data_IF_348543438932
#
_entry.id   IF_348543438932
#
_cell.length_a   1.000
_cell.length_b   1.000
_cell.length_c   1.000
_cell.angle_alpha   90.00
_cell.angle_beta   90.00
_cell.angle_gamma   90.00
#
_symmetry.space_group_name_H-M   'P 1'
#
loop_
_entity.id
_entity.type
_entity.pdbx_description
1 polymer ?
#
# COMPACT_ATOMS: atom_id res chain seq x y z
N UNK A 1 -5.05 -10.95 -3.83
CA UNK A 1 -5.19 -10.59 -2.06
C UNK A 1 -6.93 -9.93 -1.71
N UNK A 2 -7.43 -11.02 -1.31
CA UNK A 2 -8.79 -10.67 -0.67
C UNK A 2 -7.97 -11.27 0.80
N UNK A 3 -8.21 -10.25 1.77
CA UNK A 3 -8.12 -10.58 2.91
C UNK A 3 -9.76 -9.87 3.29
N UNK A 4 -10.65 -11.55 3.40
CA UNK A 4 -11.81 -11.58 3.93
C UNK A 4 -12.28 -10.70 5.16
N UNK A 5 -12.29 -9.64 5.14
CA UNK A 5 -12.02 -8.91 6.45
C UNK A 5 -13.60 -9.02 6.95
N UNK A 6 -13.79 -10.55 7.96
CA UNK A 6 -14.66 -10.35 8.63
C UNK A 6 -14.85 -9.42 9.47
N UNK A 7 -16.19 -8.07 9.42
CA UNK A 7 -16.19 -7.46 10.31
C UNK A 7 -16.91 -7.94 12.15
N UNK A 8 -15.23 -7.58 12.66
CA UNK A 8 -16.05 -8.08 14.13
C UNK A 8 -16.72 -7.68 14.88
N UNK A 9 -17.80 -6.89 15.49
CA UNK A 9 -18.84 -6.37 16.05
C UNK A 9 -17.79 -6.38 17.42
N UNK A 10 -17.50 -7.14 17.69
CA UNK A 10 -16.49 -7.55 19.15
C UNK A 10 -15.13 -6.18 18.77
N UNK A 11 -14.83 -6.09 18.14
CA UNK A 11 -13.41 -5.08 17.75
C UNK A 11 -13.93 -4.05 17.40
N UNK A 12 -15.18 -3.52 16.99
CA UNK A 12 -15.35 -2.19 16.64
C UNK A 12 -16.13 -1.76 18.53
N UNK A 13 -16.80 -2.30 18.99
CA UNK A 13 -16.94 -2.49 20.56
C UNK A 13 -15.74 -2.03 21.15
N UNK A 14 -14.85 -3.02 21.33
CA UNK A 14 -13.48 -2.66 22.02
C UNK A 14 -13.03 -1.18 21.92
N UNK A 15 -13.63 -0.55 20.40
CA UNK A 15 -12.82 1.17 20.28
C UNK A 15 -13.65 2.03 20.70
N UNK A 16 -15.05 1.77 21.06
CA UNK A 16 -16.30 2.69 20.48
C UNK A 16 -16.64 2.92 22.53
N UNK A 17 -16.86 1.89 22.95
CA UNK A 17 -16.95 1.56 24.61
C UNK A 17 -16.17 2.45 25.93
N UNK A 18 -15.12 2.85 25.53
CA UNK A 18 -14.68 4.22 26.34
C UNK A 18 -15.47 5.77 26.16
N UNK A 19 -15.60 6.13 24.91
CA UNK A 19 -16.38 7.50 24.45
C UNK A 19 -17.72 7.06 24.71
N UNK A 20 -18.21 6.38 24.44
CA UNK A 20 -19.68 5.80 25.10
C UNK A 20 -19.88 5.59 26.51
N UNK A 21 -19.13 5.25 27.15
CA UNK A 21 -19.28 5.14 28.72
C UNK A 21 -18.94 7.03 29.31
N UNK A 22 -17.70 7.33 28.64
CA UNK A 22 -17.58 8.55 28.96
C UNK A 22 -18.66 9.75 28.90
N UNK A 23 -19.39 9.86 27.13
CA UNK A 23 -20.40 10.80 27.14
C UNK A 23 -21.63 9.73 27.23
N UNK A 24 -22.06 9.21 28.01
CA UNK A 24 -23.52 8.66 28.72
C UNK A 24 -23.03 9.00 30.40
N UNK A 25 -21.90 9.05 30.95
CA UNK A 25 -22.07 9.26 32.06
C UNK A 25 -21.81 10.81 32.40
N UNK A 26 -21.53 11.31 31.01
CA UNK A 26 -21.31 13.11 31.05
C UNK A 26 -23.10 13.78 31.18
N UNK A 27 -23.53 13.24 30.03
CA UNK A 27 -24.96 13.23 29.52
C UNK A 27 -25.90 12.67 31.24
N UNK A 28 -25.61 11.75 32.05
CA UNK A 28 -26.24 11.11 32.83
C UNK A 28 -25.88 12.32 34.30
N UNK A 29 -24.83 13.12 34.02
CA UNK A 29 -24.27 13.62 35.27
C UNK A 29 -24.92 15.11 35.40
N UNK A 30 -25.12 15.66 33.85
CA UNK A 30 -25.63 16.79 33.21
C UNK A 30 -27.61 16.43 33.76
N UNK A 31 -28.58 15.00 33.45
CA UNK A 31 -29.66 14.67 33.47
C UNK A 31 -29.87 14.87 35.29
N UNK A 32 -28.95 14.31 35.98
CA UNK A 32 -29.06 14.42 37.54
C UNK A 32 -28.99 15.66 38.29
N UNK A 33 -27.91 16.50 37.70
CA UNK A 33 -27.99 18.06 38.50
C UNK A 33 -29.31 19.04 37.94
N UNK A 34 -30.49 18.79 36.22
CA UNK A 34 -31.01 19.24 36.00
C UNK A 34 -31.96 18.55 36.58
N UNK A 35 -32.25 17.62 37.05
CA UNK A 35 -33.60 17.23 37.95
C UNK A 35 -33.79 17.80 39.26
N UNK A 36 -32.49 17.44 40.14
CA UNK A 36 -32.30 17.82 41.41
C UNK A 36 -32.12 18.98 41.79
N UNK A 37 -31.39 20.07 41.25
CA UNK A 37 -31.16 21.67 41.52
C UNK A 37 -32.28 22.60 40.85
N UNK A 38 -33.70 21.94 39.84
CA UNK A 38 -33.90 23.16 39.77
C UNK A 38 -33.55 23.79 38.69
N UNK A 39 -32.14 23.81 38.22
CA UNK A 39 -31.70 24.91 36.98
C UNK A 39 -32.45 24.95 35.93
N UNK A 40 -33.74 25.56 36.04
CA UNK A 40 -34.68 25.50 34.80
C UNK A 40 -34.09 26.79 33.91
N UNK A 41 -33.17 27.72 33.78
CA UNK A 41 -32.59 29.01 33.27
C UNK A 41 -31.44 28.48 32.28
N UNK A 42 -31.43 27.33 32.15
CA UNK A 42 -30.21 26.73 31.46
C UNK A 42 -30.73 26.05 30.02
N UNK A 43 -30.99 26.95 29.25
CA UNK A 43 -31.74 26.41 27.83
C UNK A 43 -30.35 26.70 26.63
N UNK A 44 -30.24 26.06 26.02
CA UNK A 44 -29.19 25.61 25.34
C UNK A 44 -29.91 25.35 23.61
N UNK A 45 -29.81 26.17 22.71
CA UNK A 45 -30.59 26.27 21.66
C UNK A 45 -30.26 24.89 20.55
N UNK A 46 -31.11 24.50 20.26
CA UNK A 46 -30.70 23.36 19.50
C UNK A 46 -30.28 23.65 18.22
N UNK A 47 -30.61 24.84 17.88
CA UNK A 47 -29.24 25.06 16.71
C UNK A 47 -27.65 24.72 17.07
N UNK A 48 -27.39 24.95 18.02
CA UNK A 48 -25.57 24.86 18.31
C UNK A 48 -25.24 23.07 18.02
N UNK A 49 -25.95 22.45 18.85
CA UNK A 49 -25.45 20.93 18.11
C UNK A 49 -25.69 20.69 16.94
N UNK A 50 -27.02 20.87 16.10
CA UNK A 50 -27.41 20.60 14.84
C UNK A 50 -26.36 21.54 13.85
N UNK A 51 -26.10 22.70 14.05
CA UNK A 51 -24.95 23.36 13.03
C UNK A 51 -23.78 22.34 13.21
N UNK A 52 -23.35 22.35 14.41
CA UNK A 52 -21.78 21.61 14.81
C UNK A 52 -21.78 20.46 14.20
N UNK A 53 -22.96 19.39 14.26
CA UNK A 53 -23.48 18.05 13.78
C UNK A 53 -23.04 18.17 12.22
N UNK A 54 -24.20 18.97 11.51
CA UNK A 54 -24.01 18.87 10.10
C UNK A 54 -22.60 19.14 9.48
N UNK A 55 -22.00 20.03 10.46
CA UNK A 55 -20.54 20.60 9.83
C UNK A 55 -19.26 19.72 10.12
N UNK A 56 -19.46 18.54 11.56
CA UNK A 56 -18.85 17.52 11.42
C UNK A 56 -18.92 16.28 10.40
N UNK A 57 -20.36 15.79 9.81
CA UNK A 57 -20.81 15.11 9.49
C UNK A 57 -20.20 15.24 7.94
N UNK A 58 -20.15 16.70 7.34
CA UNK A 58 -19.88 17.30 6.11
C UNK A 58 -18.15 16.62 5.96
N UNK A 59 -17.28 17.39 6.90
CA UNK A 59 -16.00 17.13 7.34
C UNK A 59 -15.62 15.64 7.11
N UNK A 60 -16.14 14.92 7.85
CA UNK A 60 -16.44 13.56 7.87
C UNK A 60 -16.17 12.80 6.37
N UNK A 61 -17.50 13.54 5.92
CA UNK A 61 -17.68 12.63 4.05
C UNK A 61 -16.60 13.05 3.61
N UNK A 62 -15.91 14.15 3.54
CA UNK A 62 -14.87 14.60 2.63
C UNK A 62 -13.67 13.86 3.24
N UNK A 63 -13.47 13.20 4.45
CA UNK A 63 -12.23 13.34 4.94
C UNK A 63 -11.99 11.17 4.65
N UNK A 64 -13.51 10.82 4.86
CA UNK A 64 -13.63 9.34 4.51
C UNK A 64 -13.92 9.33 2.84
N UNK A 65 -14.12 9.77 2.10
CA UNK A 65 -14.08 9.86 0.96
C UNK A 65 -12.48 10.20 -0.32
N UNK A 66 -11.68 10.86 0.50
CA UNK A 66 -10.31 11.14 0.34
C UNK A 66 -9.76 9.63 0.95
N UNK A 67 -9.65 9.34 2.22
CA UNK A 67 -9.18 8.14 2.62
C UNK A 67 -9.33 6.84 1.34
N UNK A 68 -10.31 6.87 1.02
CA UNK A 68 -11.02 5.77 0.13
C UNK A 68 -10.24 5.79 -0.81
N UNK A 69 -10.53 6.92 -1.69
CA UNK A 69 -9.89 7.22 -2.79
C UNK A 69 -8.26 6.95 -3.27
N UNK A 70 -7.38 7.55 -1.61
CA UNK A 70 -6.15 6.52 -1.63
C UNK A 70 -5.77 5.34 -1.58
N UNK A 71 -6.91 4.59 -0.75
CA UNK A 71 -6.78 3.03 -0.40
C UNK A 71 -7.34 2.56 -2.05
N UNK A 72 -7.99 3.00 -2.21
CA UNK A 72 -8.37 2.48 -4.27
C UNK A 72 -7.24 2.56 -5.21
N UNK A 73 -6.83 4.24 -4.78
CA UNK A 73 -5.50 4.28 -5.88
C UNK A 73 -4.54 3.20 -5.93
N UNK A 74 -3.89 2.53 -3.93
CA UNK A 74 -3.08 1.43 -3.92
C UNK A 74 -3.22 0.36 -4.28
N UNK A 75 -4.24 -0.24 -4.39
CA UNK A 75 -4.70 -1.02 -4.69
C UNK A 75 -5.14 -1.49 -6.35
N UNK A 76 -5.12 -0.54 -6.82
CA UNK A 76 -4.97 -0.56 -8.35
C UNK A 76 -3.58 -0.56 -8.99
N UNK A 77 -2.55 0.36 -7.92
CA UNK A 77 -1.25 0.50 -8.35
C UNK A 77 -1.05 -1.21 -7.94
N UNK A 78 -1.03 -1.51 -6.91
CA UNK A 78 -0.33 -2.92 -6.42
C UNK A 78 -0.98 -3.98 -7.71
N UNK A 79 -2.76 -4.10 -8.17
CA UNK A 79 -2.91 -4.89 -9.04
C UNK A 79 -2.28 -4.54 -10.45
N UNK A 80 -1.85 -3.29 -10.75
CA UNK A 80 -1.00 -3.21 -11.99
C UNK A 80 0.03 -3.87 -11.81
N UNK A 81 0.96 -4.06 -10.90
CA UNK A 81 2.76 -4.75 -10.49
C UNK A 81 2.48 -5.84 -10.84
N UNK A 82 1.13 -6.79 -10.42
CA UNK A 82 0.79 -8.15 -10.45
C UNK A 82 0.55 -8.96 -12.09
N UNK A 83 -0.06 -7.42 -12.65
CA UNK A 83 -0.08 -8.00 -13.86
C UNK A 83 1.24 -7.75 -15.03
N UNK A 84 2.17 -6.76 -14.72
CA UNK A 84 3.14 -6.92 -15.56
C UNK A 84 4.22 -7.80 -15.31
N UNK A 85 4.43 -8.21 -13.78
CA UNK A 85 5.04 -9.56 -13.37
C UNK A 85 4.27 -10.84 -13.39
N UNK A 86 3.36 -10.52 -14.15
CA UNK A 86 3.04 -11.71 -15.47
C UNK A 86 3.54 -11.59 -16.42
N UNK A 87 3.77 -10.14 -17.07
CA UNK A 87 3.78 -9.62 -18.68
C UNK A 87 5.07 -10.01 -18.94
N UNK A 88 5.82 -9.85 -17.46
CA UNK A 88 7.37 -9.87 -18.00
C UNK A 88 8.00 -11.33 -18.02
N UNK A 89 7.47 -12.36 -17.28
CA UNK A 89 7.75 -13.77 -17.15
C UNK A 89 7.57 -14.48 -18.39
N UNK A 90 5.80 -14.17 -18.76
CA UNK A 90 5.25 -14.33 -20.12
C UNK A 90 5.95 -14.08 -21.21
N UNK A 91 6.47 -12.60 -21.30
CA UNK A 91 7.55 -12.09 -22.61
C UNK A 91 8.76 -13.17 -22.38
N UNK A 92 9.56 -13.26 -21.56
CA UNK A 92 10.57 -13.41 -21.05
C UNK A 92 11.15 -15.29 -21.68
N UNK A 93 9.19 -15.72 -21.16
CA UNK A 93 9.14 -17.62 -21.44
C UNK A 93 9.17 -17.57 -23.24
N UNK A 94 8.43 -16.57 -24.05
CA UNK A 94 7.97 -16.47 -24.92
C UNK A 94 9.39 -16.35 -25.66
N UNK A 95 10.03 -15.47 -25.80
CA UNK A 95 11.53 -14.98 -26.03
C UNK A 95 12.64 -15.70 -26.24
N UNK A 96 13.19 -16.30 -25.02
CA UNK A 96 14.38 -16.87 -24.59
C UNK A 96 13.99 -18.49 -24.22
N UNK A 97 12.85 -19.10 -23.40
CA UNK A 97 12.25 -20.43 -23.47
C UNK A 97 12.29 -20.47 -22.03
N UNK A 98 11.05 -21.26 -21.63
CA UNK A 98 10.76 -21.50 -20.13
C UNK A 98 11.99 -22.33 -19.26
N UNK A 99 12.65 -22.96 -19.77
CA UNK A 99 14.00 -24.19 -19.49
C UNK A 99 15.53 -22.99 -19.27
N UNK A 100 15.26 -22.01 -19.75
CA UNK A 100 16.13 -21.06 -20.12
C UNK A 100 16.57 -20.31 -18.53
N UNK A 101 17.87 -20.92 -17.96
CA UNK A 101 18.10 -20.15 -16.79
C UNK A 101 18.28 -18.54 -16.70
N UNK A 102 18.51 -17.73 -17.38
CA UNK A 102 18.08 -16.29 -17.47
C UNK A 102 16.56 -16.26 -17.34
N UNK A 103 16.10 -16.85 -17.80
CA UNK A 103 14.21 -16.62 -17.49
C UNK A 103 13.67 -17.13 -16.32
N UNK A 104 14.53 -18.55 -15.58
CA UNK A 104 14.25 -18.51 -14.24
C UNK A 104 14.72 -17.68 -12.97
N UNK A 105 15.79 -16.91 -13.74
CA UNK A 105 16.18 -15.79 -12.74
C UNK A 105 15.62 -14.90 -12.80
N UNK A 106 15.38 -14.03 -13.99
CA UNK A 106 14.20 -12.90 -13.96
C UNK A 106 13.21 -13.47 -13.06
N UNK A 107 12.17 -14.59 -13.02
CA UNK A 107 10.89 -14.94 -12.28
C UNK A 107 11.68 -14.94 -10.74
N UNK A 108 12.78 -15.21 -10.32
CA UNK A 108 13.21 -14.91 -9.25
C UNK A 108 13.19 -13.81 -8.42
N UNK A 109 13.86 -13.26 -9.45
CA UNK A 109 14.01 -11.48 -9.27
C UNK A 109 13.12 -10.63 -9.36
N UNK A 110 11.99 -10.79 -9.93
CA UNK A 110 10.71 -10.70 -9.85
C UNK A 110 9.93 -10.53 -8.43
N UNK A 111 10.16 -11.97 -7.94
CA UNK A 111 9.33 -11.96 -6.98
C UNK A 111 10.38 -11.87 -5.56
N UNK A 112 11.65 -11.52 -5.68
CA UNK A 112 12.37 -11.02 -4.55
C UNK A 112 11.43 -9.35 -4.50
N UNK A 113 11.72 -8.38 -6.01
CA UNK A 113 11.47 -7.71 -5.85
C UNK A 113 10.00 -7.36 -5.40
N UNK A 114 8.55 -7.72 -5.47
CA UNK A 114 7.76 -7.85 -5.13
C UNK A 114 7.74 -7.71 -3.56
N UNK A 115 8.64 -8.73 -2.87
CA UNK A 115 8.97 -9.37 -1.26
C UNK A 115 9.34 -7.50 -0.86
N UNK A 116 10.61 -7.34 -1.47
CA UNK A 116 11.35 -6.12 -1.11
C UNK A 116 10.63 -4.72 -1.58
N UNK A 117 9.72 -4.92 -2.31
CA UNK A 117 8.84 -3.46 -2.29
C UNK A 117 7.81 -3.45 -1.08
N UNK A 118 7.17 -4.76 -0.89
CA UNK A 118 5.97 -4.77 -0.01
C UNK A 118 6.46 -4.79 1.59
N UNK A 119 8.06 -4.84 1.98
CA UNK A 119 8.62 -5.14 2.99
C UNK A 119 9.02 -3.07 3.41
N UNK A 120 9.36 -2.76 2.37
CA UNK A 120 10.36 -1.59 2.23
C UNK A 120 8.71 -0.55 2.34
N UNK A 121 7.70 -0.64 1.58
CA UNK A 121 6.24 0.08 1.98
C UNK A 121 5.82 -0.11 3.77
N UNK A 122 6.15 -1.31 4.20
CA UNK A 122 5.75 -1.38 5.98
C UNK A 122 6.42 -1.14 6.94
N UNK A 123 7.97 -0.43 6.06
CA UNK A 123 9.06 -0.44 7.09
C UNK A 123 9.37 -1.37 8.04
N UNK A 124 9.67 -2.66 7.35
CA UNK A 124 10.45 -4.35 7.68
C UNK A 124 11.43 -4.46 7.31
N UNK A 125 12.06 -5.37 8.04
CA UNK A 125 13.31 -5.39 7.72
C UNK A 125 13.24 -6.16 5.94
N UNK A 126 14.28 -6.01 4.98
CA UNK A 126 13.68 -6.66 3.45
C UNK A 126 14.79 -7.92 3.35
N UNK A 127 15.52 -8.12 4.42
CA UNK A 127 17.02 -8.76 4.45
C UNK A 127 16.44 -10.20 4.15
N UNK A 128 15.21 -10.45 5.12
CA UNK A 128 14.49 -11.62 5.50
C UNK A 128 13.52 -12.39 3.75
N UNK A 129 13.13 -11.26 3.06
CA UNK A 129 12.30 -11.48 1.73
C UNK A 129 13.00 -12.07 0.68
N UNK A 130 14.06 -10.98 0.25
CA UNK A 130 14.99 -11.32 -0.40
C UNK A 130 16.09 -12.18 -0.38
N UNK A 131 16.30 -12.98 0.42
CA UNK A 131 17.22 -14.50 1.16
C UNK A 131 16.54 -15.52 -0.12
N UNK A 132 15.77 -15.40 0.32
CA UNK A 132 14.63 -16.67 -0.84
C UNK A 132 15.00 -17.00 -2.15
N UNK A 133 15.29 -15.74 -2.39
CA UNK A 133 14.87 -15.61 -4.25
C UNK A 133 16.37 -15.32 -4.80
N UNK A 134 17.74 -14.42 -4.30
CA UNK A 134 18.59 -14.14 -4.92
C UNK A 134 19.38 -14.42 -4.65
N UNK A 135 20.76 -15.01 -4.90
CA UNK A 135 22.62 -15.01 -4.54
C UNK A 135 22.85 -14.48 -3.49
N UNK A 136 23.72 -15.37 -2.55
CA UNK A 136 24.59 -14.24 -1.85
C UNK A 136 24.87 -12.73 -2.33
N UNK A 137 25.54 -13.21 -3.50
CA UNK A 137 26.59 -11.59 -4.35
C UNK A 137 25.10 -10.80 -4.24
N UNK A 138 23.98 -11.01 -5.04
CA UNK A 138 23.12 -10.10 -5.89
C UNK A 138 22.46 -9.87 -3.75
N UNK A 139 22.10 -10.73 -3.17
CA UNK A 139 21.58 -10.07 -1.95
C UNK A 139 22.76 -9.08 -1.18
N UNK A 140 23.78 -9.55 -1.20
CA UNK A 140 25.17 -8.32 -0.74
C UNK A 140 25.01 -7.16 -1.52
N UNK A 141 24.54 -7.19 -2.75
CA UNK A 141 24.42 -5.62 -3.54
C UNK A 141 23.39 -5.14 -3.16
N UNK A 142 22.15 -5.71 -2.88
CA UNK A 142 20.95 -5.64 -2.76
C UNK A 142 20.34 -4.80 -1.59
N UNK A 143 20.65 -5.04 -0.19
CA UNK A 143 21.48 -4.79 1.10
C UNK A 143 22.56 -3.24 0.85
N UNK A 144 22.91 -3.23 0.12
CA UNK A 144 23.94 -1.84 0.33
C UNK A 144 23.59 -0.92 -0.46
N UNK A 145 22.14 -0.89 -1.10
CA UNK A 145 21.50 0.29 -1.50
C UNK A 145 20.91 0.94 -0.57
N UNK A 146 20.86 2.32 -1.08
CA UNK A 146 19.47 2.68 0.04
C UNK A 146 17.53 2.48 -0.50
N UNK A 147 17.45 2.37 -1.43
CA UNK A 147 16.74 1.34 -2.20
C UNK A 147 16.25 0.26 -3.14
N UNK A 148 16.39 -1.17 -2.06
CA UNK A 148 16.43 -2.82 -2.06
C UNK A 148 15.40 -2.70 -3.60
N UNK A 149 14.51 -2.79 -3.73
CA UNK A 149 13.63 -2.71 -4.50
C UNK A 149 14.08 -2.19 -5.61
N UNK A 150 14.62 -1.25 -5.66
CA UNK A 150 15.27 -0.64 -7.33
C UNK A 150 16.15 -1.34 -7.58
N UNK A 151 17.09 -1.63 -6.60
CA UNK A 151 18.11 -2.09 -6.79
C UNK A 151 18.06 -3.36 -7.63
N UNK A 152 16.69 -4.08 -7.10
CA UNK A 152 16.68 -5.65 -7.49
C UNK A 152 16.03 -5.38 -9.23
N UNK A 153 15.37 -3.93 -9.27
CA UNK A 153 14.76 -4.17 -10.85
C UNK A 153 15.69 -3.53 -11.73
N UNK A 154 17.20 -3.20 -11.20
CA UNK A 154 18.64 -2.87 -12.27
C UNK A 154 18.89 -4.07 -12.10
N UNK A 155 19.17 -5.14 -11.68
CA UNK A 155 19.57 -6.56 -11.74
C UNK A 155 18.25 -7.03 -12.49
N UNK A 156 17.23 -7.24 -12.51
CA UNK A 156 16.16 -7.86 -13.60
C UNK A 156 17.07 -7.12 -15.17
N UNK A 157 17.05 -6.01 -15.46
CA UNK A 157 17.28 -5.02 -16.32
C UNK A 157 18.64 -5.83 -16.96
N UNK A 158 19.79 -6.20 -15.89
CA UNK A 158 21.06 -6.25 -16.27
C UNK A 158 20.88 -8.21 -16.64
N UNK A 159 20.17 -9.04 -16.14
CA UNK A 159 19.46 -10.48 -16.50
C UNK A 159 19.06 -10.10 -18.12
N UNK A 160 18.03 -9.40 -17.78
CA UNK A 160 17.57 -9.05 -19.45
C UNK A 160 18.95 -8.52 -20.83
N UNK A 161 19.90 -7.72 -20.10
CA UNK A 161 21.17 -7.94 -21.04
C UNK A 161 21.81 -9.13 -21.36
N UNK A 162 21.99 -9.47 -20.46
CA UNK A 162 22.39 -10.91 -20.98
C UNK A 162 22.12 -11.72 -21.53
N UNK A 163 20.39 -12.04 -21.13
CA UNK A 163 19.95 -13.05 -22.68
C UNK A 163 20.13 -11.57 -24.11
N UNK A 164 19.54 -10.62 -24.27
CA UNK A 164 20.20 -10.27 -25.57
C UNK A 164 21.40 -10.09 -25.93
N UNK A 165 22.72 -10.19 -24.95
CA UNK A 165 24.35 -10.42 -25.33
C UNK A 165 24.35 -11.98 -25.86
N UNK A 166 23.52 -12.81 -25.55
CA UNK A 166 23.27 -14.32 -25.70
C UNK A 166 23.01 -14.52 -27.15
N UNK A 167 21.80 -13.64 -27.87
CA UNK A 167 21.16 -13.33 -28.44
C UNK A 167 20.06 -14.42 -28.59
N UNK A 168 19.83 -14.75 -27.34
CA UNK A 168 18.44 -14.94 -26.98
C UNK A 168 17.22 -14.36 -26.90
N UNK A 169 17.36 -12.74 -26.97
CA UNK A 169 16.44 -11.72 -27.40
C UNK A 169 17.16 -11.24 -28.72
N UNK A 170 15.92 -10.41 -29.74
CA UNK A 170 16.42 -9.37 -30.47
C UNK A 170 15.69 -8.14 -30.04
N UNK A 171 16.36 -7.00 -30.82
CA UNK A 171 16.17 -5.47 -30.54
C UNK A 171 14.68 -5.42 -30.10
N UNK A 172 13.99 -5.82 -31.05
CA UNK A 172 12.35 -5.30 -30.69
C UNK A 172 11.74 -6.37 -29.79
N UNK A 173 11.88 -7.27 -29.12
CA UNK A 173 11.50 -7.87 -27.93
C UNK A 173 12.23 -7.29 -26.75
N UNK A 174 13.65 -6.99 -26.87
CA UNK A 174 13.80 -6.32 -25.78
C UNK A 174 13.83 -4.91 -25.71
N UNK A 175 13.33 -3.94 -26.61
CA UNK A 175 12.18 -3.15 -26.51
C UNK A 175 10.73 -3.01 -25.71
N UNK A 176 10.53 -4.32 -26.02
CA UNK A 176 8.75 -4.20 -25.65
C UNK A 176 9.21 -4.89 -24.22
N UNK A 177 9.85 -5.75 -23.66
CA UNK A 177 10.52 -6.11 -22.15
C UNK A 177 10.50 -4.69 -21.31
N UNK A 178 11.29 -3.84 -22.07
CA UNK A 178 11.91 -2.38 -21.36
C UNK A 178 10.33 -1.71 -21.28
N UNK A 179 9.40 -1.67 -22.16
CA UNK A 179 8.50 -0.88 -22.02
C UNK A 179 7.67 -1.45 -20.29
N UNK A 180 7.68 -3.16 -20.10
CA UNK A 180 7.29 -4.22 -19.13
C UNK A 180 8.05 -3.21 -17.84
N UNK A 181 9.47 -2.67 -18.28
CA UNK A 181 10.33 -2.49 -16.68
C UNK A 181 10.09 -1.15 -16.08
N UNK A 182 9.53 -0.58 -17.44
CA UNK A 182 8.93 1.21 -16.82
C UNK A 182 7.99 1.00 -16.51
N UNK A 183 6.59 0.16 -16.65
CA UNK A 183 5.47 0.08 -15.75
C UNK A 183 5.78 -0.52 -14.46
N UNK A 184 6.82 -1.10 -14.40
CA UNK A 184 6.82 -1.50 -12.78
C UNK A 184 7.40 -0.58 -11.75
N UNK A 185 8.60 -0.03 -12.61
CA UNK A 185 9.46 1.00 -12.26
C UNK A 185 8.10 2.60 -11.50
N UNK A 186 7.34 2.65 -12.80
CA UNK A 186 6.49 3.75 -11.86
C UNK A 186 5.35 3.40 -11.37
N UNK A 187 5.09 2.14 -11.17
CA UNK A 187 3.86 1.23 -10.10
C UNK A 187 5.14 1.27 -8.61
N UNK A 188 6.25 1.28 -8.97
CA UNK A 188 6.95 1.13 -7.53
C UNK A 188 6.76 2.53 -6.92
N UNK A 189 7.36 3.62 -7.98
CA UNK A 189 7.20 5.14 -7.27
C UNK A 189 5.89 5.63 -7.34
N UNK A 190 4.70 4.97 -7.80
CA UNK A 190 3.65 5.42 -7.22
C UNK A 190 3.21 5.39 -6.16
N UNK A 191 3.66 3.81 -5.69
CA UNK A 191 3.38 3.18 -4.34
C UNK A 191 4.31 4.58 -3.46
N UNK A 192 5.44 4.90 -3.58
CA UNK A 192 6.24 5.31 -2.65
C UNK A 192 5.45 6.85 -2.52
N UNK A 193 5.34 7.22 -3.19
CA UNK A 193 4.26 8.33 -3.41
C UNK A 193 3.40 8.41 -2.58
N UNK A 194 2.42 7.08 -2.42
CA UNK A 194 1.03 6.99 -1.39
C UNK A 194 1.69 6.73 -0.60
N UNK A 195 3.21 6.52 -0.22
CA UNK A 195 3.42 5.91 1.55
C UNK A 195 4.00 7.60 1.93
N UNK A 196 4.55 8.08 1.09
CA UNK A 196 5.14 9.45 1.80
C UNK A 196 4.31 10.63 2.11
N UNK A 197 3.72 10.29 0.67
CA UNK A 197 2.13 11.58 0.74
C UNK A 197 1.64 11.50 1.45
N UNK A 198 1.58 12.32 2.97
CA UNK A 198 0.18 12.23 3.93
C UNK A 198 -0.91 13.53 3.72
N UNK A 199 -2.13 13.32 3.98
CA UNK A 199 -2.95 13.97 3.88
C UNK A 199 -2.81 15.45 4.09
N UNK A 200 -2.83 16.41 3.46
CA UNK A 200 -2.57 17.86 4.08
C UNK A 200 -3.26 18.08 5.46
N UNK A 201 -2.31 18.43 6.26
CA UNK A 201 -3.40 18.72 7.68
C UNK A 201 -4.14 20.48 7.49
N UNK A 202 -5.52 20.53 7.60
CA UNK A 202 -6.21 21.29 7.70
C UNK A 202 -6.04 22.25 8.72
N UNK A 203 -4.93 23.21 8.76
CA UNK A 203 -4.99 24.10 9.77
C UNK A 203 -6.49 25.52 10.11
#
# INVERSE_FOLDING_TARGET
>A
MYTIYRYSLKRTLGYLWKPVISVSFYAGLIFFIYTYYEIESMAIPLAVPTVLGTAISLILGFRTNSAYHRWWEARKIWGAIINDSRTLVRQCITFAGKENPGVISIAKKQMAFCYALANSLRNLDDTSAVTKYLNEEEIRYAITQDNVPNAILQMLEKEMQNLYNQNEVNDVQLLAVDHTFRHICNSMGMCERIKNTVFPLQV
#
